data_IF_309385957412
#
_entry.id   IF_309385957412
#
_cell.length_a   1.000
_cell.length_b   1.000
_cell.length_c   1.000
_cell.angle_alpha   90.00
_cell.angle_beta   90.00
_cell.angle_gamma   90.00
#
_symmetry.space_group_name_H-M   'P 1'
#
loop_
_entity.id
_entity.type
_entity.pdbx_description
1 polymer ?
#
# COMPACT_ATOMS: atom_id res chain seq x y z
N UNK A 1 0.09 -20.22 -24.23
CA UNK A 1 0.40 -19.23 -24.32
C UNK A 1 1.87 -19.32 -25.35
N UNK A 2 2.27 -18.41 -26.34
CA UNK A 2 3.35 -17.73 -26.50
C UNK A 2 3.33 -16.77 -25.70
N UNK A 3 5.16 -16.85 -25.40
CA UNK A 3 5.38 -15.55 -24.58
C UNK A 3 4.98 -14.32 -25.23
N UNK A 4 4.18 -13.68 -24.30
CA UNK A 4 3.93 -12.22 -25.13
C UNK A 4 5.22 -11.32 -24.74
N UNK A 5 5.69 -11.27 -25.84
CA UNK A 5 6.68 -10.04 -26.31
C UNK A 5 6.84 -9.26 -24.58
N UNK A 6 8.25 -9.34 -23.57
CA UNK A 6 8.04 -8.48 -22.66
C UNK A 6 7.78 -7.13 -23.78
N UNK A 7 7.38 -6.45 -22.14
CA UNK A 7 6.67 -4.79 -22.57
C UNK A 7 8.16 -4.18 -22.38
N UNK A 8 8.06 -2.91 -23.16
CA UNK A 8 9.30 -2.07 -22.86
C UNK A 8 9.47 -1.76 -21.36
N UNK A 9 10.54 -1.14 -20.96
CA UNK A 9 10.51 -0.83 -19.47
C UNK A 9 9.72 0.59 -18.97
N UNK A 10 9.11 0.94 -18.37
CA UNK A 10 8.08 2.13 -18.21
C UNK A 10 9.49 3.74 -18.11
N UNK A 11 9.20 4.50 -18.65
CA UNK A 11 9.90 5.12 -18.49
C UNK A 11 9.63 6.73 -17.69
N UNK A 12 10.84 7.61 -16.81
CA UNK A 12 10.44 8.24 -16.20
C UNK A 12 10.65 8.27 -15.36
N UNK A 13 10.98 7.09 -14.11
CA UNK A 13 11.06 6.66 -12.77
C UNK A 13 12.19 8.13 -12.50
N UNK A 14 11.50 7.92 -11.04
CA UNK A 14 12.31 8.71 -9.90
C UNK A 14 12.71 7.72 -8.51
N UNK A 15 13.91 7.73 -8.26
CA UNK A 15 14.05 7.35 -7.33
C UNK A 15 13.69 7.86 -5.93
N UNK A 16 12.96 6.98 -4.70
CA UNK A 16 12.71 7.59 -3.89
C UNK A 16 13.62 6.53 -2.60
N UNK A 17 14.51 6.05 -3.02
CA UNK A 17 15.05 4.88 -1.50
C UNK A 17 16.34 4.15 -2.57
N UNK A 18 16.67 3.23 -1.47
CA UNK A 18 17.52 2.40 -1.78
C UNK A 18 17.25 1.11 -1.34
N UNK A 19 16.93 -0.61 -1.93
CA UNK A 19 17.34 -1.19 -1.12
C UNK A 19 18.33 -1.86 -0.17
N UNK A 20 18.29 -2.56 1.14
CA UNK A 20 19.11 -3.08 1.59
C UNK A 20 20.62 -3.53 0.53
N UNK A 21 20.10 -3.95 -0.49
CA UNK A 21 21.36 -4.46 -1.26
C UNK A 21 22.11 -3.40 -2.42
N UNK A 22 21.37 -2.46 -2.08
CA UNK A 22 21.59 -1.28 -3.01
C UNK A 22 21.17 -0.62 -4.33
N UNK A 23 19.75 -1.54 -4.85
CA UNK A 23 19.20 -1.65 -5.88
C UNK A 23 17.99 -0.47 -5.45
N UNK A 24 18.27 0.58 -6.44
CA UNK A 24 16.63 1.86 -6.68
C UNK A 24 15.70 1.13 -6.44
N UNK A 25 15.11 2.16 -5.72
CA UNK A 25 13.05 1.56 -5.10
C UNK A 25 12.82 2.76 -5.97
N UNK A 26 12.31 2.62 -7.38
CA UNK A 26 11.76 3.54 -8.08
C UNK A 26 10.20 3.49 -8.18
N UNK A 27 9.74 4.73 -8.61
CA UNK A 27 8.33 5.36 -8.53
C UNK A 27 8.38 6.28 -10.01
N UNK A 28 7.18 6.27 -10.07
CA UNK A 28 6.53 6.92 -11.35
C UNK A 28 5.42 7.98 -10.83
N UNK A 29 5.47 9.10 -11.15
CA UNK A 29 4.33 10.00 -11.15
C UNK A 29 3.46 10.34 -12.65
N UNK A 30 2.36 10.23 -12.53
CA UNK A 30 1.42 10.21 -13.48
C UNK A 30 -0.17 11.23 -12.77
N UNK A 31 -0.12 12.37 -13.96
CA UNK A 31 -1.21 13.67 -13.24
C UNK A 31 -0.31 14.37 -12.34
N UNK A 32 -0.85 15.38 -12.41
CA UNK A 32 -0.70 16.44 -11.69
C UNK A 32 -1.13 17.36 -10.76
N UNK A 33 -2.58 16.84 -10.58
CA UNK A 33 -3.78 17.44 -9.53
C UNK A 33 -3.13 16.55 -8.22
N UNK A 34 -4.03 17.73 -7.26
CA UNK A 34 -3.65 17.67 -5.69
C UNK A 34 -4.27 16.30 -4.69
N UNK A 35 -5.25 15.52 -5.66
CA UNK A 35 -5.38 14.26 -5.18
C UNK A 35 -4.23 13.13 -5.28
N UNK A 36 -3.40 13.02 -4.43
CA UNK A 36 -2.12 12.30 -4.49
C UNK A 36 -2.77 11.02 -3.72
N UNK A 37 -2.31 9.64 -5.12
CA UNK A 37 -2.93 8.49 -4.82
C UNK A 37 -1.94 7.70 -5.02
N UNK A 38 -1.49 6.35 -4.50
CA UNK A 38 -0.39 5.32 -5.01
C UNK A 38 -1.14 3.97 -4.79
N UNK A 39 -0.11 3.11 -6.58
CA UNK A 39 -0.64 1.74 -6.26
C UNK A 39 1.05 1.06 -5.85
N UNK A 40 1.19 0.09 -5.12
CA UNK A 40 2.09 -0.31 -5.30
C UNK A 40 1.89 -1.82 -5.45
N UNK A 41 3.02 -2.56 -5.77
CA UNK A 41 3.36 -4.16 -5.74
C UNK A 41 4.54 -4.48 -5.93
N UNK A 42 4.64 -5.94 -5.36
CA UNK A 42 5.98 -6.51 -5.25
C UNK A 42 6.11 -6.02 -3.70
N UNK A 43 5.50 -6.01 -2.92
CA UNK A 43 6.33 -5.87 -1.50
C UNK A 43 6.71 -6.99 -0.95
N UNK A 44 6.22 -7.93 -1.04
CA UNK A 44 6.99 -9.55 -1.06
C UNK A 44 7.66 -10.34 -1.81
N UNK A 45 8.06 -9.30 -2.71
CA UNK A 45 9.39 -9.65 -4.17
C UNK A 45 8.95 -10.54 -5.19
N UNK A 46 9.66 -11.43 -5.09
CA UNK A 46 9.69 -12.13 -6.37
C UNK A 46 8.64 -13.22 -5.90
N UNK A 47 8.02 -13.93 -4.76
CA UNK A 47 6.68 -14.70 -4.58
C UNK A 47 5.55 -14.15 -4.88
N UNK A 48 5.67 -12.95 -4.84
CA UNK A 48 4.53 -11.92 -5.92
C UNK A 48 4.39 -11.65 -6.61
N UNK A 49 5.37 -12.00 -7.95
CA UNK A 49 5.70 -11.24 -9.31
C UNK A 49 4.93 -10.78 -10.14
N UNK A 50 4.03 -11.69 -9.95
CA UNK A 50 2.65 -11.22 -10.55
C UNK A 50 1.83 -9.55 -10.76
N UNK A 51 2.41 -9.45 -9.00
CA UNK A 51 1.82 -7.78 -8.68
C UNK A 51 2.63 -6.80 -9.32
N UNK A 52 3.96 -7.48 -9.19
CA UNK A 52 4.58 -6.68 -10.29
C UNK A 52 4.55 -6.48 -11.72
N UNK A 53 4.42 -7.58 -12.08
CA UNK A 53 3.73 -7.35 -13.27
C UNK A 53 2.51 -6.72 -13.67
N UNK A 54 1.31 -6.52 -12.75
CA UNK A 54 0.55 -6.48 -12.96
C UNK A 54 0.43 -4.64 -12.81
N UNK A 55 0.97 -3.91 -12.22
CA UNK A 55 1.43 -2.26 -11.65
C UNK A 55 2.42 -2.13 -12.96
N UNK A 56 3.15 -2.44 -13.18
CA UNK A 56 4.26 -2.51 -14.74
C UNK A 56 3.23 -2.31 -15.75
N UNK A 57 2.49 -3.00 -15.36
CA UNK A 57 1.32 -3.29 -17.04
C UNK A 57 0.11 -2.11 -17.06
N UNK A 58 -0.37 -1.75 -15.81
CA UNK A 58 -1.28 -0.55 -15.42
C UNK A 58 -0.08 0.76 -15.75
N UNK A 59 0.91 0.85 -15.32
CA UNK A 59 2.01 1.88 -15.43
C UNK A 59 2.17 2.10 -17.22
N UNK A 60 2.77 0.93 -17.82
CA UNK A 60 2.33 1.24 -19.27
C UNK A 60 1.34 2.01 -20.00
N UNK A 61 0.15 1.18 -19.67
CA UNK A 61 -1.17 1.79 -20.70
C UNK A 61 -1.46 2.95 -20.07
N UNK A 62 -1.05 3.41 -18.89
CA UNK A 62 -1.65 4.76 -18.43
C UNK A 62 -0.38 5.63 -18.94
N UNK A 63 1.24 5.66 -18.88
CA UNK A 63 1.75 6.24 -19.78
C UNK A 63 1.35 6.59 -21.06
N UNK A 64 0.74 5.66 -21.86
CA UNK A 64 0.29 5.52 -23.49
C UNK A 64 -1.15 6.09 -23.37
N UNK A 65 -1.83 6.15 -22.37
CA UNK A 65 -2.87 7.37 -22.27
C UNK A 65 -3.24 8.15 -21.23
N UNK A 66 -2.38 9.26 -21.44
CA UNK A 66 -2.45 9.41 -19.93
C UNK A 66 -3.47 10.76 -19.84
N UNK A 67 -4.65 10.71 -20.85
CA UNK A 67 -5.93 11.16 -20.85
C UNK A 67 -7.11 10.52 -19.66
N UNK A 68 -6.54 9.33 -19.32
CA UNK A 68 -7.26 8.20 -18.28
C UNK A 68 -6.77 8.75 -16.95
N UNK A 69 -5.70 9.44 -16.44
CA UNK A 69 -5.48 10.38 -15.18
C UNK A 69 -6.58 11.49 -15.05
N UNK A 70 -7.66 11.45 -14.34
CA UNK A 70 -8.39 12.56 -13.62
C UNK A 70 -7.53 13.74 -13.37
N UNK A 71 -7.62 15.14 -13.88
CA UNK A 71 -7.04 16.38 -13.91
C UNK A 71 -6.76 16.66 -12.56
N UNK A 72 -7.53 16.31 -11.64
CA UNK A 72 -7.43 16.77 -9.81
C UNK A 72 -6.34 15.17 -9.34
N UNK A 73 -6.46 14.62 -9.55
CA UNK A 73 -5.19 12.99 -9.54
C UNK A 73 -3.98 13.11 -9.48
N UNK A 74 -3.10 13.16 -8.58
CA UNK A 74 -1.56 12.71 -8.99
C UNK A 74 -1.67 11.32 -8.75
N UNK A 75 -1.65 10.01 -9.74
CA UNK A 75 -1.29 9.08 -8.95
C UNK A 75 0.24 8.63 -9.36
N UNK A 76 0.70 7.67 -8.10
CA UNK A 76 2.10 7.62 -7.54
C UNK A 76 2.17 5.56 -7.87
N UNK A 77 2.91 5.50 -8.96
CA UNK A 77 2.84 4.08 -9.07
C UNK A 77 4.72 3.44 -9.12
N UNK A 78 4.17 2.33 -8.11
CA UNK A 78 5.94 1.66 -7.15
C UNK A 78 5.54 -0.16 -7.93
N UNK A 79 6.18 -0.24 -9.12
CA UNK A 79 5.78 -1.45 -9.45
C UNK A 79 6.30 -2.64 -8.21
N UNK A 80 7.54 -2.49 -7.93
CA UNK A 80 8.72 -3.05 -7.21
C UNK A 80 8.93 -2.58 -5.47
N UNK A 81 8.46 -2.60 -4.96
CA UNK A 81 8.41 -2.43 -3.52
C UNK A 81 9.89 -2.82 -2.54
N UNK A 82 10.08 -4.48 -3.10
CA UNK A 82 11.03 -5.08 -3.12
C UNK A 82 12.01 -5.71 -4.03
N UNK A 83 12.79 -5.00 -4.66
CA UNK A 83 13.79 -5.57 -5.70
C UNK A 83 14.78 -6.73 -5.15
N UNK A 84 14.96 -6.30 -4.16
CA UNK A 84 16.04 -7.49 -3.66
C UNK A 84 15.23 -8.97 -3.84
N UNK A 85 14.05 -9.29 -2.70
CA UNK A 85 13.25 -10.48 -2.91
C UNK A 85 12.44 -10.51 -4.27
N UNK A 86 12.26 -10.12 -5.12
CA UNK A 86 11.98 -9.76 -6.17
C UNK A 86 13.42 -10.40 -7.37
N UNK A 87 14.45 -9.93 -7.16
CA UNK A 87 15.42 -10.52 -7.37
C UNK A 87 16.33 -12.10 -7.27
N UNK A 88 15.17 -12.53 -5.98
CA UNK A 88 15.88 -13.74 -5.21
C UNK A 88 14.62 -14.75 -6.35
N UNK A 89 13.68 -14.30 -6.78
CA UNK A 89 13.20 -15.31 -7.62
C UNK A 89 11.48 -15.39 -6.67
N UNK A 90 11.14 -16.38 -7.34
CA UNK A 90 9.78 -16.25 -6.78
C UNK A 90 9.16 -17.57 -5.70
N UNK A 91 10.49 -18.10 -4.88
CA UNK A 91 10.76 -18.94 -3.39
C UNK A 91 9.55 -18.26 -2.62
N UNK A 92 8.99 -19.12 -1.52
CA UNK A 92 8.37 -18.50 -0.54
C UNK A 92 8.99 -17.93 0.29
N UNK A 93 10.40 -18.04 0.84
CA UNK A 93 11.39 -18.46 1.82
C UNK A 93 12.48 -16.25 1.37
N UNK A 94 12.50 -16.70 0.58
CA UNK A 94 13.51 -15.71 0.00
C UNK A 94 12.98 -14.98 -1.12
N UNK A 95 12.55 -15.44 -2.10
CA UNK A 95 11.34 -14.21 -2.62
C UNK A 95 10.75 -13.75 -1.81
N UNK A 96 10.09 -14.01 -0.99
CA UNK A 96 9.35 -13.20 -0.08
C UNK A 96 9.45 -11.96 0.81
N UNK A 97 10.65 -12.36 1.46
CA UNK A 97 11.82 -11.61 1.92
C UNK A 97 12.39 -10.34 1.63
N UNK A 98 13.05 -9.43 2.02
CA UNK A 98 13.89 -8.72 1.43
C UNK A 98 15.82 -8.64 1.54
N UNK A 99 16.41 -8.08 1.08
CA UNK A 99 17.37 -9.11 0.88
C UNK A 99 18.41 -9.00 2.29
N UNK A 100 17.62 -9.09 3.30
CA UNK A 100 18.12 -8.87 4.87
C UNK A 100 17.48 -10.56 5.55
N UNK A 101 16.52 -10.74 4.89
CA UNK A 101 15.47 -11.69 4.88
C UNK A 101 14.36 -11.58 6.07
N UNK A 102 13.85 -9.68 6.10
CA UNK A 102 12.76 -9.31 6.38
C UNK A 102 11.12 -8.92 5.79
N UNK A 103 10.18 -9.67 6.49
CA UNK A 103 9.08 -9.54 5.68
C UNK A 103 8.68 -8.36 5.93
N UNK A 104 8.31 -7.31 4.45
CA UNK A 104 8.66 -5.85 4.74
C UNK A 104 6.64 -5.25 4.76
N UNK A 105 6.17 -6.54 4.83
CA UNK A 105 4.60 -6.40 5.12
C UNK A 105 4.74 -7.13 6.42
N UNK A 106 5.32 -6.81 7.35
CA UNK A 106 5.39 -7.23 8.62
C UNK A 106 6.46 -5.89 9.58
N UNK A 107 7.02 -5.28 8.80
CA UNK A 107 8.27 -3.95 9.21
C UNK A 107 7.36 -2.73 9.36
N UNK A 108 6.16 -2.07 9.86
CA UNK A 108 5.43 -1.17 9.72
C UNK A 108 4.92 -0.83 11.24
N UNK A 109 4.51 0.02 12.34
CA UNK A 109 5.03 0.82 13.03
C UNK A 109 3.43 0.78 13.12
N UNK A 110 2.75 -0.87 13.46
CA UNK A 110 1.30 -1.39 13.32
C UNK A 110 0.98 -2.52 14.65
N UNK A 111 0.85 -2.01 15.79
CA UNK A 111 1.07 -2.69 16.73
C UNK A 111 2.31 -4.20 17.04
N UNK A 112 3.16 -3.74 16.31
CA UNK A 112 4.50 -4.30 15.87
C UNK A 112 4.69 -5.49 16.28
N UNK A 113 5.32 -6.11 15.93
CA UNK A 113 6.23 -7.76 16.82
C UNK A 113 6.89 -8.07 16.29
N UNK A 114 8.10 -8.29 16.61
CA UNK A 114 9.85 -9.04 15.93
C UNK A 114 9.19 -10.62 15.38
N UNK A 115 7.92 -10.75 15.55
CA UNK A 115 8.05 -12.27 14.79
C UNK A 115 6.28 -12.19 14.83
N UNK A 116 5.78 -13.01 13.47
CA UNK A 116 4.48 -12.76 12.62
C UNK A 116 4.75 -14.16 12.25
N UNK A 117 3.68 -14.36 11.23
CA UNK A 117 2.93 -15.09 10.73
C UNK A 117 2.84 -15.09 9.07
N UNK A 118 3.18 -16.02 8.29
CA UNK A 118 2.80 -16.17 6.84
C UNK A 118 1.70 -18.14 7.18
N UNK A 119 0.85 -17.56 6.62
CA UNK A 119 0.21 -18.77 7.40
C UNK A 119 0.11 -19.19 8.50
N UNK A 120 0.80 -20.51 8.56
CA UNK A 120 1.43 -21.18 9.94
C UNK A 120 3.13 -21.05 10.00
N UNK A 121 3.46 -20.31 9.20
CA UNK A 121 5.18 -20.54 9.07
C UNK A 121 5.42 -18.66 10.12
N UNK A 122 6.25 -19.13 11.06
CA UNK A 122 6.72 -17.94 11.92
C UNK A 122 7.56 -17.13 10.40
N UNK A 123 7.42 -15.50 10.31
CA UNK A 123 8.09 -14.97 10.00
C UNK A 123 8.75 -13.73 10.37
N UNK A 124 10.15 -13.30 9.99
CA UNK A 124 10.73 -12.25 10.82
C UNK A 124 10.39 -10.83 10.70
N UNK A 125 9.89 -9.58 11.30
CA UNK A 125 9.40 -8.40 10.83
C UNK A 125 10.67 -7.32 11.17
N UNK A 126 12.02 -7.64 11.36
CA UNK A 126 12.78 -7.05 11.86
C UNK A 126 13.13 -7.05 13.19
N UNK A 127 14.07 -5.98 13.28
CA UNK A 127 14.80 -5.32 14.93
C UNK A 127 13.99 -4.26 15.49
N UNK A 128 13.17 -3.90 14.81
CA UNK A 128 12.17 -2.72 15.13
C UNK A 128 11.11 -2.33 14.04
N UNK A 129 10.33 -1.37 14.00
CA UNK A 129 9.17 -1.25 13.11
C UNK A 129 10.01 -0.31 12.33
N UNK A 130 10.13 -0.46 10.98
CA UNK A 130 10.75 0.55 10.08
C UNK A 130 12.21 0.00 9.61
N UNK A 131 12.98 -1.19 10.57
CA UNK A 131 14.44 -1.18 10.47
C UNK A 131 14.44 -1.30 9.05
N UNK A 132 13.98 -1.63 8.10
CA UNK A 132 14.36 -1.87 6.88
C UNK A 132 14.30 -0.73 5.90
N UNK A 133 14.99 -0.38 5.38
CA UNK A 133 15.33 0.90 4.22
C UNK A 133 14.35 0.79 2.87
N UNK A 134 13.76 -0.07 2.53
CA UNK A 134 12.58 -0.47 1.74
C UNK A 134 11.28 0.19 2.61
N UNK A 135 11.22 -0.17 3.39
CA UNK A 135 9.38 0.62 4.38
C UNK A 135 9.62 1.80 5.03
N UNK A 136 11.23 2.30 5.24
CA UNK A 136 11.30 3.76 5.63
C UNK A 136 11.32 4.44 4.25
N UNK A 137 11.74 3.77 3.10
CA UNK A 137 11.88 5.01 2.08
C UNK A 137 10.50 4.79 1.29
N UNK A 138 9.17 3.79 1.91
CA UNK A 138 8.27 4.05 1.33
C UNK A 138 7.52 4.74 2.60
N UNK A 139 7.61 4.44 3.38
CA UNK A 139 6.75 5.58 4.65
C UNK A 139 6.90 7.18 4.29
N UNK A 140 8.25 7.35 4.10
CA UNK A 140 8.47 8.56 3.38
C UNK A 140 8.54 9.17 2.58
N UNK A 141 8.11 8.45 1.51
CA UNK A 141 7.70 8.94 0.41
C UNK A 141 6.54 8.98 0.10
N UNK A 142 4.98 8.06 1.12
CA UNK A 142 3.97 8.62 1.44
C UNK A 142 3.18 10.10 1.99
N UNK A 143 4.36 10.28 3.25
CA UNK A 143 4.47 11.39 4.11
C UNK A 143 4.69 12.97 3.51
N UNK A 144 6.08 12.69 2.28
CA UNK A 144 6.43 13.77 1.36
C UNK A 144 5.72 14.17 0.22
N UNK A 145 4.67 12.96 -0.44
CA UNK A 145 4.04 13.13 -1.53
C UNK A 145 2.63 13.48 -0.80
N UNK A 146 2.36 13.40 0.41
CA UNK A 146 0.92 13.69 0.89
C UNK A 146 -0.06 12.57 0.10
N UNK A 147 0.19 11.42 0.25
CA UNK A 147 -0.90 10.51 -0.23
C UNK A 147 -1.82 9.93 0.29
N UNK A 148 -2.87 10.19 -0.07
CA UNK A 148 -4.68 10.42 0.97
C UNK A 148 -5.19 8.85 0.36
N UNK A 149 -4.60 8.42 -0.47
CA UNK A 149 -5.46 6.98 -0.66
C UNK A 149 -4.17 6.08 -1.29
N UNK A 150 -3.91 4.51 -0.95
CA UNK A 150 -3.51 3.74 -2.05
C UNK A 150 -4.16 2.02 -2.10
N UNK A 151 -3.38 1.33 -2.68
CA UNK A 151 -3.54 0.05 -3.02
C UNK A 151 -2.20 -0.47 -3.15
N UNK A 152 -2.27 -1.52 -1.93
CA UNK A 152 -1.27 -2.48 -1.98
C UNK A 152 -1.22 -3.83 -2.85
N UNK A 153 -0.89 -4.47 -3.73
CA UNK A 153 -1.02 -5.74 -4.27
C UNK A 153 -0.77 -6.69 -4.09
N UNK A 154 -0.99 -8.26 -3.16
CA UNK A 154 -0.09 -9.06 -2.98
C UNK A 154 -1.13 -10.16 -3.56
N UNK A 155 -0.10 -11.44 -3.71
CA UNK A 155 -1.26 -12.23 -3.99
C UNK A 155 -0.79 -14.11 -2.85
N UNK A 156 -1.89 -14.98 -2.87
CA UNK A 156 -2.92 -15.31 -3.57
C UNK A 156 -4.06 -15.89 -2.39
N UNK A 157 -4.94 -14.99 -2.40
CA UNK A 157 -6.14 -14.86 -1.94
C UNK A 157 -8.07 -14.98 -2.77
N UNK A 158 -7.29 -13.70 -3.67
CA UNK A 158 -8.54 -13.44 -4.20
C UNK A 158 -9.94 -12.53 -3.35
N UNK A 159 -9.26 -11.74 -2.23
CA UNK A 159 -9.83 -10.88 -1.41
C UNK A 159 -9.44 -9.45 -1.26
N UNK A 160 -10.13 -8.74 -0.65
CA UNK A 160 -9.51 -7.32 -0.35
C UNK A 160 -9.65 -7.20 1.06
N UNK A 161 -8.78 -6.68 1.74
CA UNK A 161 -8.19 -6.07 3.18
C UNK A 161 -8.53 -4.36 2.86
N UNK A 162 -9.55 -4.19 4.62
CA UNK A 162 -9.11 -2.57 4.38
C UNK A 162 -8.28 -2.57 5.73
N UNK A 163 -7.20 -1.37 5.87
CA UNK A 163 -6.32 -1.20 6.83
C UNK A 163 -7.62 -1.20 8.34
N UNK A 164 -6.95 -0.93 9.67
CA UNK A 164 -7.68 -1.38 10.47
C UNK A 164 -8.60 0.28 11.64
N UNK A 165 -8.12 1.31 10.99
CA UNK A 165 -7.99 2.79 11.90
C UNK A 165 -8.84 2.98 11.06
N UNK A 166 -10.29 2.93 11.25
CA UNK A 166 -11.52 3.54 10.29
C UNK A 166 -12.12 5.28 11.01
N UNK A 167 -11.33 5.43 11.70
CA UNK A 167 -11.58 6.82 12.50
C UNK A 167 -10.89 7.60 11.96
N UNK A 168 -9.95 7.91 11.14
CA UNK A 168 -8.54 8.46 10.79
C UNK A 168 -8.71 8.18 9.14
N UNK A 169 -9.03 7.24 8.61
CA UNK A 169 -8.96 6.97 7.01
C UNK A 169 -10.33 6.36 6.95
N UNK A 170 -10.60 6.87 5.39
CA UNK A 170 -11.94 5.71 4.63
C UNK A 170 -11.22 4.49 3.72
N UNK A 171 -10.23 3.82 4.78
CA UNK A 171 -9.85 2.18 4.16
C UNK A 171 -11.14 1.56 3.87
N UNK A 172 -12.03 1.31 4.69
CA UNK A 172 -13.72 0.41 4.59
C UNK A 172 -14.18 0.86 3.41
N UNK A 173 -14.23 2.29 3.28
CA UNK A 173 -15.25 2.32 2.25
C UNK A 173 -14.71 2.92 0.89
N UNK A 174 -12.92 2.84 0.90
CA UNK A 174 -12.12 2.08 -0.15
C UNK A 174 -12.44 1.10 -1.10
N UNK A 175 -12.04 0.24 0.01
CA UNK A 175 -12.72 -1.55 0.28
C UNK A 175 -13.43 -2.14 -0.26
N UNK A 176 -14.78 -1.60 0.08
CA UNK A 176 -16.23 -1.57 -0.68
C UNK A 176 -16.25 -1.18 -1.55
N UNK A 177 -15.83 0.01 -2.27
CA UNK A 177 -15.72 0.43 -3.51
C UNK A 177 -15.19 -0.10 -4.51
N UNK A 178 -13.70 -0.71 -3.74
CA UNK A 178 -12.68 -1.69 -4.87
C UNK A 178 -13.94 -2.54 -4.86
N UNK A 179 -14.23 -3.53 -3.92
CA UNK A 179 -14.79 -4.26 -4.15
C UNK A 179 -16.07 -4.42 -4.84
N UNK A 180 -16.90 -3.67 -5.09
CA UNK A 180 -17.79 -3.43 -5.91
C UNK A 180 -17.50 -3.28 -7.74
N UNK A 181 -16.32 -2.67 -7.31
CA UNK A 181 -15.47 -2.13 -9.04
C UNK A 181 -14.87 -3.63 -9.15
N UNK A 182 -14.23 -4.74 -8.41
CA UNK A 182 -13.53 -5.80 -9.19
C UNK A 182 -14.01 -6.72 -9.29
N UNK A 183 -15.20 -7.23 -7.90
CA UNK A 183 -16.08 -8.30 -7.91
C UNK A 183 -14.86 -9.68 -6.76
N UNK A 184 -13.64 -8.67 -6.05
CA UNK A 184 -13.07 -9.57 -4.95
C UNK A 184 -14.21 -9.58 -4.00
N UNK A 185 -14.57 -10.17 -2.67
CA UNK A 185 -14.91 -10.12 -1.66
C UNK A 185 -13.64 -9.25 -0.86
N UNK A 186 -14.14 -8.35 0.00
CA UNK A 186 -13.86 -7.79 0.85
C UNK A 186 -14.12 -8.40 2.55
N UNK A 187 -12.92 -8.68 2.84
CA UNK A 187 -12.58 -9.31 4.29
C UNK A 187 -11.89 -8.75 5.26
N UNK A 188 -12.99 -8.21 6.53
CA UNK A 188 -12.49 -7.04 6.95
C UNK A 188 -11.89 -7.70 8.60
N UNK A 189 -12.07 -8.78 8.75
CA UNK A 189 -11.43 -9.63 9.98
C UNK A 189 -10.14 -10.04 9.49
N UNK A 190 -9.25 -9.56 8.62
CA UNK A 190 -8.21 -10.06 8.30
C UNK A 190 -8.15 -11.65 8.02
N UNK A 191 -7.01 -12.52 8.28
CA UNK A 191 -6.62 -14.06 7.87
C UNK A 191 -7.09 -14.90 9.70
N UNK A 192 -7.93 -15.63 9.94
CA UNK A 192 -7.89 -15.96 11.12
C UNK A 192 -6.82 -16.85 11.44
N UNK A 193 -6.53 -16.90 12.53
CA UNK A 193 -5.25 -17.63 12.97
C UNK A 193 -4.19 -17.18 12.69
N UNK A 194 -3.67 -16.22 11.88
CA UNK A 194 -2.78 -15.42 11.66
C UNK A 194 -2.26 -14.35 12.34
N UNK A 195 -0.66 -13.75 12.82
CA UNK A 195 -0.51 -12.70 13.17
C UNK A 195 0.33 -12.19 12.06
N UNK A 196 -0.69 -11.07 12.10
CA UNK A 196 -0.46 -10.38 10.77
C UNK A 196 0.17 -8.70 11.47
N UNK A 197 0.80 -8.10 12.46
CA UNK A 197 1.22 -7.64 12.91
C UNK A 197 2.12 -6.79 11.85
N UNK A 198 1.92 -5.34 12.23
CA UNK A 198 3.16 -4.28 11.89
C UNK A 198 2.87 -4.74 9.51
N UNK A 199 1.87 -4.59 9.68
CA UNK A 199 1.53 -4.48 7.77
C UNK A 199 1.37 -3.02 7.34
N UNK A 200 1.11 -2.82 5.95
CA UNK A 200 1.88 -1.84 5.93
C UNK A 200 -0.02 -0.75 5.71
N UNK A 201 -0.87 -1.46 5.44
CA UNK A 201 -2.19 -0.74 5.47
C UNK A 201 -3.15 -0.59 6.66
N UNK A 202 -2.33 -1.28 7.61
CA UNK A 202 -3.06 -1.37 8.70
C UNK A 202 -2.29 0.07 9.42
N UNK A 203 -0.57 0.43 9.44
CA UNK A 203 -0.34 1.58 9.63
C UNK A 203 -0.92 2.89 8.93
N UNK A 204 -0.93 2.64 7.84
CA UNK A 204 -1.25 3.93 6.63
C UNK A 204 -2.70 4.81 7.28
N UNK A 205 -3.68 3.68 7.53
CA UNK A 205 -4.53 3.69 8.27
C UNK A 205 -4.63 4.92 9.49
N UNK A 206 -3.69 4.55 10.04
CA UNK A 206 -3.56 5.18 11.43
C UNK A 206 -3.43 6.70 11.53
N UNK A 207 -2.19 7.15 10.19
CA UNK A 207 -1.44 7.81 9.96
C UNK A 207 -2.40 9.46 8.56
N UNK A 208 -3.73 8.39 8.51
CA UNK A 208 -4.68 9.04 8.12
C UNK A 208 -5.11 8.62 5.88
N UNK A 209 -4.05 7.64 5.70
CA UNK A 209 -4.00 7.40 4.81
C UNK A 209 -4.95 6.16 4.09
N UNK A 210 -6.16 6.51 3.15
CA UNK A 210 -7.41 5.52 3.16
C UNK A 210 -6.43 4.14 1.73
N UNK A 211 -5.73 3.55 3.26
CA UNK A 211 -4.82 2.13 2.63
C UNK A 211 -5.85 0.69 2.32
N UNK A 212 -5.63 -0.26 1.12
CA UNK A 212 -6.20 -1.13 1.12
C UNK A 212 -5.34 -2.61 0.48
N UNK A 213 -5.22 -3.32 1.06
CA UNK A 213 -4.51 -4.82 0.03
C UNK A 213 -5.15 -5.40 -0.69
N UNK A 214 -4.67 -5.84 -2.07
CA UNK A 214 -5.75 -6.59 -2.78
C UNK A 214 -4.51 -7.81 -2.87
N UNK A 215 -5.25 -9.04 -2.59
CA UNK A 215 -5.15 -10.50 -2.99
C UNK A 215 -5.66 -10.38 -4.42
N UNK A 216 -4.52 -10.81 -4.97
CA UNK A 216 -4.80 -11.54 -6.61
C UNK A 216 -5.29 -12.88 -6.11
N UNK A 217 -5.76 -13.50 -7.08
CA UNK A 217 -6.53 -14.74 -7.15
C UNK A 217 -5.62 -16.10 -7.53
N UNK A 218 -4.00 -15.84 -8.06
CA UNK A 218 -2.91 -16.56 -7.93
C UNK A 218 -1.87 -15.51 -7.70
N UNK A 219 -0.66 -17.16 -7.99
CA UNK A 219 0.95 -15.87 -7.64
C UNK A 219 1.13 -15.79 -9.15
N UNK A 220 0.50 -16.08 -10.22
CA UNK A 220 0.68 -16.00 -11.49
C UNK A 220 -0.33 -15.40 -12.20
N UNK A 221 -1.40 -15.35 -11.48
CA UNK A 221 -2.22 -14.01 -12.66
C UNK A 221 -2.97 -13.10 -12.15
N UNK A 222 -2.29 -12.20 -13.11
CA UNK A 222 -2.31 -10.53 -12.63
C UNK A 222 -4.30 -10.08 -12.68
N UNK A 223 -4.98 -11.12 -12.91
CA UNK A 223 -6.74 -10.53 -12.81
C UNK A 223 -6.58 -9.07 -13.02
N UNK A 224 -6.35 -9.24 -14.78
CA UNK A 224 -6.21 -7.94 -15.59
C UNK A 224 -7.18 -7.00 -15.28
N UNK A 225 -8.31 -7.96 -16.06
CA UNK A 225 -10.05 -6.92 -16.52
C UNK A 225 -10.53 -6.57 -15.09
N UNK A 226 -10.71 -7.42 -13.93
CA UNK A 226 -11.14 -7.08 -12.66
C UNK A 226 -9.89 -5.89 -11.78
N UNK A 227 -8.66 -6.02 -11.96
CA UNK A 227 -8.17 -4.86 -11.11
C UNK A 227 -8.10 -3.62 -12.51
N UNK A 228 -7.93 -3.43 -13.69
CA UNK A 228 -8.14 -2.18 -14.36
C UNK A 228 -9.55 -2.14 -13.98
N UNK A 229 -10.67 -2.63 -13.70
CA UNK A 229 -12.16 -1.88 -13.44
C UNK A 229 -11.55 -0.76 -11.93
N UNK A 230 -11.18 -2.14 -10.92
CA UNK A 230 -11.08 -1.43 -10.09
C UNK A 230 -10.21 -0.09 -10.27
N UNK A 231 -8.60 -0.26 -10.96
CA UNK A 231 -8.31 1.35 -11.22
C UNK A 231 -8.75 2.29 -11.73
N UNK A 232 -9.54 1.87 -12.58
CA UNK A 232 -10.55 3.53 -12.86
C UNK A 232 -11.41 3.75 -12.19
N UNK A 233 -12.08 2.88 -10.81
CA UNK A 233 -12.79 3.11 -10.28
C UNK A 233 -12.13 3.56 -8.99
N UNK A 234 -10.90 3.30 -8.86
CA UNK A 234 -10.00 3.86 -7.84
C UNK A 234 -9.39 6.00 -8.15
N UNK A 235 -9.35 6.16 -9.48
CA UNK A 235 -8.94 7.42 -9.92
C UNK A 235 -10.28 7.93 -10.14
N UNK A 236 -11.02 7.47 -10.10
CA UNK A 236 -12.52 8.23 -9.90
C UNK A 236 -13.06 8.57 -8.95
N UNK A 237 -12.24 7.93 -7.81
CA UNK A 237 -12.79 7.76 -6.32
C UNK A 237 -13.05 9.49 -6.06
N UNK A 238 -13.44 9.72 -4.77
CA UNK A 238 -14.12 10.76 -4.52
C UNK A 238 -13.70 10.51 -2.59
N UNK A 239 -12.64 11.15 -2.70
CA UNK A 239 -11.82 10.90 -1.09
C UNK A 239 -12.74 11.87 -0.13
N UNK A 240 -13.50 10.32 1.22
CA UNK A 240 -14.18 10.99 2.29
C UNK A 240 -13.54 12.24 3.18
N UNK A 241 -13.76 13.41 3.54
CA UNK A 241 -13.12 14.41 4.15
C UNK A 241 -13.91 13.62 5.82
N UNK A 242 -12.56 13.28 5.96
CA UNK A 242 -12.48 13.24 7.87
C UNK A 242 -11.75 14.94 8.10
N UNK A 243 -13.28 15.24 9.03
CA UNK A 243 -12.85 16.42 10.15
C UNK A 243 -12.28 15.60 11.01
N UNK A 244 -11.14 16.48 11.24
CA UNK A 244 -10.31 16.27 12.46
C UNK A 244 -11.14 16.98 13.62
N UNK A 245 -11.83 16.34 14.78
CA UNK A 245 -12.37 16.91 15.78
C UNK A 245 -11.06 18.24 16.30
N UNK A 246 -11.98 19.51 15.84
CA UNK A 246 -10.89 20.86 16.19
C UNK A 246 -10.77 20.60 18.09
N UNK A 247 -9.28 20.74 17.97
CA UNK A 247 -9.15 20.90 19.23
C UNK A 247 -9.43 21.76 20.24
N UNK A 248 -10.82 21.85 20.61
CA UNK A 248 -11.48 22.55 21.41
C UNK A 248 -10.30 22.86 22.49
N UNK A 249 -9.83 23.90 22.98
CA UNK A 249 -9.07 24.33 24.39
C UNK A 249 -10.02 25.46 25.30
N UNK A 250 -11.08 24.18 25.72
CA UNK A 250 -11.96 24.98 26.86
C UNK A 250 -11.20 25.42 28.05
N UNK A 251 -10.61 26.29 27.72
CA UNK A 251 -10.23 27.43 29.02
C UNK A 251 -10.74 27.89 29.67
N UNK A 252 -11.18 26.93 30.86
CA UNK A 252 -12.17 27.00 31.68
C UNK A 252 -11.55 28.14 32.64
N UNK A 253 -11.54 28.96 32.80
CA UNK A 253 -11.93 31.07 33.66
C UNK A 253 -12.46 30.25 35.12
N UNK A 254 -12.11 29.78 35.61
CA UNK A 254 -12.39 29.89 37.09
C UNK A 254 -12.60 31.09 37.51
N UNK A 255 -13.73 32.04 37.59
CA UNK A 255 -14.05 33.60 38.45
C UNK A 255 -13.72 33.01 39.80
N UNK A 256 -13.06 33.36 40.99
CA UNK A 256 -13.33 33.63 42.29
C UNK A 256 -13.79 35.13 42.26
N UNK A 257 -15.07 34.98 42.68
CA UNK A 257 -15.55 36.14 43.57
C UNK A 257 -16.27 35.16 45.10
N UNK A 258 -15.90 35.74 45.82
CA UNK A 258 -16.10 35.79 47.15
C UNK A 258 -15.80 37.09 47.84
N UNK A 259 -16.87 37.95 48.09
CA UNK A 259 -16.90 39.03 49.23
C UNK A 259 -16.30 39.60 50.29
N UNK A 260 -15.75 40.12 51.16
CA UNK A 260 -15.72 40.58 52.15
C UNK A 260 -17.02 40.47 53.10
N UNK A 261 -17.25 39.85 54.27
CA UNK A 261 -18.02 40.68 55.25
C UNK A 261 -17.80 39.80 56.76
#
# INVERSE_FOLDING_TARGET
PPLATPLPEPTNPFTYGLSFTGRPLWAYRLGDGPSARAIVGGIHGGYEGDTVTLVRRMLHYLQARPDLIPADVTLYVIPCANPDGYAAGSDVETGRVNGRGVDLNRNWDYHWQMTATHGTRPVFAGSEPFSEPETRALRDLFAERGIEATIFYHSALGSIFSGADRSRAATFELAEMMAQATGYPHAPEGIRGQITTGDAVDYLSTVGVAAIEIELTTHEGIDWERNWRGLRAFLDWDVPVYSSPSSSSSSSSISNSTSSS
#
